data_IF_219209522273
#
_entry.id   IF_219209522273
#
_cell.length_a   1.000
_cell.length_b   1.000
_cell.length_c   1.000
_cell.angle_alpha   90.00
_cell.angle_beta   90.00
_cell.angle_gamma   90.00
#
_symmetry.space_group_name_H-M   'P 1'
#
loop_
_entity.id
_entity.type
_entity.pdbx_description
1 polymer ?
#
# COMPACT_ATOMS: atom_id res chain seq x y z
N UNK A 1 -43.55 30.49 47.06
CA UNK A 1 -42.83 29.32 46.54
C UNK A 1 -43.21 28.01 46.32
N UNK A 2 -43.12 27.48 45.09
CA UNK A 2 -43.94 26.66 44.88
C UNK A 2 -42.50 24.89 44.99
N UNK A 3 -42.52 24.59 46.21
CA UNK A 3 -41.90 23.37 46.33
C UNK A 3 -42.14 22.27 45.48
N UNK A 4 -40.83 22.10 44.39
CA UNK A 4 -41.50 20.75 44.03
C UNK A 4 -41.77 19.43 44.32
N UNK A 5 -42.16 18.01 44.05
CA UNK A 5 -42.56 17.39 44.48
C UNK A 5 -40.99 16.64 45.43
N UNK A 6 -41.06 15.96 46.46
CA UNK A 6 -40.66 15.27 47.69
C UNK A 6 -39.78 14.31 46.93
N UNK A 7 -38.70 14.48 46.36
CA UNK A 7 -38.00 13.09 45.72
C UNK A 7 -37.60 12.56 46.83
N UNK A 8 -37.72 11.18 46.63
CA UNK A 8 -37.45 9.93 47.71
C UNK A 8 -35.97 9.65 47.72
N UNK A 9 -35.10 9.51 48.37
CA UNK A 9 -34.08 8.74 48.08
C UNK A 9 -34.07 7.42 47.29
N UNK A 10 -35.03 6.76 47.32
CA UNK A 10 -35.11 5.43 46.58
C UNK A 10 -35.14 5.59 44.76
N UNK A 11 -35.84 7.24 44.53
CA UNK A 11 -36.30 7.60 42.84
C UNK A 11 -34.52 8.03 42.90
N UNK A 12 -33.77 8.96 43.61
CA UNK A 12 -32.91 9.63 43.36
C UNK A 12 -31.33 8.08 42.99
N UNK A 13 -31.42 7.04 43.87
CA UNK A 13 -30.60 6.09 43.68
C UNK A 13 -30.92 5.28 41.82
N UNK A 14 -31.92 4.92 41.78
CA UNK A 14 -33.01 4.49 40.48
C UNK A 14 -32.54 5.70 39.16
N UNK A 15 -32.53 7.32 39.23
CA UNK A 15 -31.99 7.97 38.25
C UNK A 15 -30.61 7.69 38.07
N UNK A 16 -29.26 7.50 39.38
CA UNK A 16 -28.22 7.25 39.35
C UNK A 16 -28.00 6.10 38.10
N UNK A 17 -28.48 5.11 38.60
CA UNK A 17 -28.30 3.83 38.13
C UNK A 17 -28.84 3.99 36.22
N UNK A 18 -29.76 4.56 36.34
CA UNK A 18 -30.12 4.92 35.09
C UNK A 18 -28.76 5.83 34.10
N UNK A 19 -28.83 6.87 34.80
CA UNK A 19 -27.56 7.82 33.95
C UNK A 19 -26.56 6.99 34.10
N UNK A 20 -25.77 5.81 34.87
CA UNK A 20 -24.52 5.70 34.84
C UNK A 20 -24.66 4.20 33.65
N UNK A 21 -26.26 3.48 33.72
CA UNK A 21 -26.04 2.85 32.24
C UNK A 21 -26.13 3.12 30.90
N UNK A 22 -26.53 4.79 31.01
CA UNK A 22 -26.52 5.19 29.94
C UNK A 22 -25.13 5.93 29.67
N UNK A 23 -24.69 6.72 30.39
CA UNK A 23 -23.01 6.88 30.03
C UNK A 23 -22.39 5.36 29.20
N UNK A 24 -21.99 4.43 29.58
CA UNK A 24 -21.80 3.23 29.52
C UNK A 24 -21.96 3.02 28.23
N UNK A 25 -23.40 3.01 27.97
CA UNK A 25 -23.84 2.76 26.79
C UNK A 25 -22.96 3.40 25.86
N UNK A 26 -23.18 5.31 26.37
CA UNK A 26 -22.85 6.46 25.50
C UNK A 26 -21.26 5.96 24.95
N UNK A 27 -20.73 5.79 26.16
CA UNK A 27 -18.65 5.45 26.49
C UNK A 27 -18.29 4.30 24.74
N UNK A 28 -19.35 3.21 25.17
CA UNK A 28 -19.08 1.91 24.27
C UNK A 28 -19.77 2.14 23.22
N UNK A 29 -20.67 3.20 22.65
CA UNK A 29 -20.80 3.39 21.25
C UNK A 29 -19.75 4.33 20.46
N UNK A 30 -19.33 5.27 21.41
CA UNK A 30 -18.04 6.18 21.15
C UNK A 30 -16.71 5.24 20.59
N UNK A 31 -16.45 4.50 21.74
CA UNK A 31 -15.24 3.25 21.80
C UNK A 31 -15.55 2.65 20.00
N UNK A 32 -16.53 2.01 19.84
CA UNK A 32 -16.92 1.12 18.85
C UNK A 32 -16.42 2.14 17.82
N UNK A 33 -17.48 3.00 17.49
CA UNK A 33 -16.95 3.89 16.25
C UNK A 33 -15.80 4.54 16.15
N UNK A 34 -14.69 4.94 16.95
CA UNK A 34 -13.61 5.05 16.84
C UNK A 34 -13.03 4.15 16.52
N UNK A 35 -13.58 2.74 17.08
CA UNK A 35 -12.42 1.39 16.68
C UNK A 35 -12.85 0.95 14.51
N UNK A 36 -13.96 1.08 14.91
CA UNK A 36 -14.52 1.18 13.19
C UNK A 36 -13.49 1.93 12.30
N UNK A 37 -13.31 3.19 12.83
CA UNK A 37 -12.34 4.39 12.09
C UNK A 37 -11.23 3.68 12.02
N UNK A 38 -10.58 3.38 13.04
CA UNK A 38 -8.86 2.94 12.99
C UNK A 38 -9.06 1.84 11.56
N UNK A 39 -9.86 0.73 11.92
CA UNK A 39 -10.14 -0.37 10.85
C UNK A 39 -10.37 -0.38 9.66
N UNK A 40 -10.89 1.63 9.31
CA UNK A 40 -11.17 1.76 7.65
C UNK A 40 -10.15 2.47 7.62
N UNK A 41 -8.83 3.00 7.97
CA UNK A 41 -8.18 3.62 7.75
C UNK A 41 -7.14 2.93 7.58
N UNK A 42 -6.75 2.06 8.28
CA UNK A 42 -5.86 0.77 8.60
C UNK A 42 -6.34 -0.41 7.32
N UNK A 43 -7.44 -0.38 7.09
CA UNK A 43 -7.97 -1.24 5.65
C UNK A 43 -7.37 -0.60 4.56
N UNK A 44 -7.49 0.69 4.60
CA UNK A 44 -7.19 1.85 3.30
C UNK A 44 -5.89 1.82 2.77
N UNK A 45 -4.65 2.04 3.96
CA UNK A 45 -3.44 1.86 3.83
C UNK A 45 -2.80 0.39 3.66
N UNK A 46 -3.45 -0.81 3.73
CA UNK A 46 -3.38 -1.88 3.65
C UNK A 46 -3.33 -1.99 1.89
N UNK A 47 -4.44 -1.94 1.47
CA UNK A 47 -5.03 -1.52 -0.25
C UNK A 47 -4.30 -1.02 -0.55
N UNK A 48 -3.97 0.37 -0.24
CA UNK A 48 -2.45 1.26 -1.00
C UNK A 48 -1.46 0.45 -1.13
N UNK A 49 -0.81 0.12 -0.29
CA UNK A 49 0.67 -0.90 -0.03
C UNK A 49 0.32 -2.07 -1.21
N UNK A 50 -1.09 -2.79 -1.27
CA UNK A 50 -0.96 -3.72 -2.23
C UNK A 50 -0.57 -3.22 -3.77
N UNK A 51 -1.27 -2.34 -3.60
CA UNK A 51 -1.82 -1.36 -5.55
C UNK A 51 -0.18 -0.85 -5.58
N UNK A 52 0.60 -0.31 -4.73
CA UNK A 52 2.10 -0.03 -5.21
C UNK A 52 3.20 -0.55 -4.64
N UNK A 53 2.70 -1.80 -5.31
CA UNK A 53 4.26 -2.82 -4.93
C UNK A 53 5.21 -2.46 -5.65
N UNK A 54 6.18 -2.09 -5.62
CA UNK A 54 7.13 -1.94 -6.00
C UNK A 54 7.05 -2.98 -7.49
N UNK A 55 7.07 -2.33 -8.40
CA UNK A 55 7.10 -3.82 -9.55
C UNK A 55 8.37 -4.25 -10.22
N UNK A 56 8.54 -5.57 -9.73
CA UNK A 56 9.79 -6.32 -9.75
C UNK A 56 10.38 -6.42 -10.67
N UNK A 57 9.16 -6.90 -11.96
CA UNK A 57 8.81 -7.55 -12.82
C UNK A 57 8.36 -6.88 -13.84
N UNK A 58 8.41 -5.81 -15.15
CA UNK A 58 7.47 -5.32 -16.23
C UNK A 58 8.04 -6.40 -17.61
N UNK A 59 7.12 -6.55 -18.41
CA UNK A 59 7.31 -7.01 -19.97
C UNK A 59 8.27 -6.24 -20.41
N UNK A 60 8.21 -4.71 -20.23
CA UNK A 60 8.79 -3.42 -20.40
C UNK A 60 10.44 -3.68 -19.99
N UNK A 61 10.72 -3.97 -18.90
CA UNK A 61 12.62 -3.86 -18.71
C UNK A 61 12.70 -5.13 -18.81
N UNK A 62 11.98 -6.37 -19.24
CA UNK A 62 12.70 -7.52 -19.67
C UNK A 62 13.05 -7.54 -21.19
N UNK A 63 11.93 -6.89 -21.68
CA UNK A 63 12.06 -6.43 -23.48
C UNK A 63 13.30 -5.51 -23.44
N UNK A 64 13.46 -4.85 -22.71
CA UNK A 64 14.84 -3.58 -22.79
C UNK A 64 16.07 -4.71 -22.43
N UNK A 65 16.13 -5.24 -21.45
CA UNK A 65 17.19 -6.14 -21.26
C UNK A 65 17.33 -7.33 -22.13
N UNK A 66 16.82 -7.67 -23.12
CA UNK A 66 16.90 -8.20 -24.07
C UNK A 66 17.33 -7.60 -25.08
N UNK A 67 16.67 -6.48 -25.53
CA UNK A 67 16.98 -5.59 -26.54
C UNK A 67 18.94 -5.20 -26.54
N UNK A 68 18.74 -4.92 -25.04
CA UNK A 68 20.21 -4.27 -24.50
C UNK A 68 21.44 -5.44 -24.49
N UNK A 69 21.17 -6.61 -24.43
CA UNK A 69 22.03 -7.74 -24.56
C UNK A 69 22.61 -8.29 -26.34
N UNK A 70 21.34 -8.05 -27.17
CA UNK A 70 20.96 -7.88 -28.38
C UNK A 70 21.75 -7.19 -29.10
N UNK A 71 21.93 -5.68 -28.69
CA UNK A 71 22.04 -4.64 -29.23
C UNK A 71 24.23 -4.86 -29.07
N UNK A 72 24.41 -5.28 -27.81
CA UNK A 72 25.73 -5.75 -27.50
C UNK A 72 26.20 -6.60 -28.28
N UNK A 73 25.76 -8.13 -28.21
CA UNK A 73 25.94 -8.80 -29.20
C UNK A 73 26.32 -8.58 -30.90
N UNK A 74 25.15 -8.05 -31.32
CA UNK A 74 25.30 -7.55 -32.54
C UNK A 74 26.31 -6.70 -32.85
N UNK A 75 26.96 -6.07 -31.93
CA UNK A 75 27.96 -5.04 -32.28
C UNK A 75 29.19 -5.13 -32.12
N UNK A 76 29.88 -6.13 -31.19
CA UNK A 76 30.32 -6.87 -31.42
C UNK A 76 30.85 -7.97 -32.49
N UNK A 77 29.59 -8.58 -33.06
CA UNK A 77 29.65 -9.71 -34.03
C UNK A 77 30.38 -8.88 -35.33
N UNK A 78 29.40 -7.33 -35.62
CA UNK A 78 30.33 -6.78 -36.60
C UNK A 78 31.28 -6.51 -36.51
N UNK A 79 32.18 -5.80 -35.46
CA UNK A 79 33.35 -5.75 -35.19
C UNK A 79 33.99 -6.82 -35.74
N UNK A 80 34.03 -8.17 -35.23
CA UNK A 80 34.20 -9.56 -35.61
C UNK A 80 34.76 -9.93 -36.89
N UNK A 81 33.38 -10.03 -37.72
CA UNK A 81 33.34 -9.89 -38.83
C UNK A 81 34.16 -8.72 -40.29
N UNK A 82 34.22 -7.84 -39.22
CA UNK A 82 34.77 -6.43 -40.34
C UNK A 82 36.28 -6.77 -39.66
N UNK A 83 36.84 -7.49 -38.89
CA UNK A 83 38.37 -7.29 -38.31
C UNK A 83 38.80 -8.76 -39.30
N UNK A 84 37.80 -9.50 -39.38
CA UNK A 84 38.01 -11.06 -40.64
C UNK A 84 37.87 -10.42 -42.34
N UNK A 85 37.15 -9.76 -42.49
CA UNK A 85 37.37 -9.12 -43.98
C UNK A 85 38.75 -8.22 -43.90
N UNK A 86 39.26 -7.62 -43.01
CA UNK A 86 40.31 -6.38 -43.04
C UNK A 86 41.64 -7.71 -43.94
N UNK A 87 41.90 -8.59 -42.42
CA UNK A 87 42.58 -9.82 -42.44
C UNK A 87 42.65 -10.77 -43.62
N UNK A 88 41.16 -10.98 -43.94
CA UNK A 88 41.23 -11.50 -45.87
C UNK A 88 41.28 -11.02 -46.79
N UNK A 89 41.12 -9.59 -46.68
CA UNK A 89 41.59 -9.07 -47.79
C UNK A 89 43.67 -8.34 -47.80
N UNK A 90 43.83 -8.49 -46.50
CA UNK A 90 45.87 -8.71 -46.58
C UNK A 90 45.96 -9.79 -46.90
N UNK A 91 45.57 -11.01 -46.89
CA UNK A 91 45.93 -12.00 -47.43
C UNK A 91 45.49 -12.42 -48.65
N UNK A 92 44.57 -11.73 -49.85
CA UNK A 92 44.63 -11.88 -50.89
C UNK A 92 45.36 -11.40 -51.23
N UNK A 93 45.59 -9.94 -51.20
CA UNK A 93 46.71 -8.87 -51.34
C UNK A 93 47.93 -8.48 -51.13
N UNK A 94 48.74 -9.58 -50.12
CA UNK A 94 50.08 -9.86 -50.18
C UNK A 94 50.43 -10.67 -51.42
#
# INVERSE_FOLDING_TARGET
MTKGPLITRSELRKRQQKNAQESLKKQRKAEAAYQQEEKKIASFYRKEHKRNKPITKTRISEREKTTKWNSFLMKSLIIVILLLCVVFLAVAFI
#
